data_IF_863647568560
#
_entry.id   IF_863647568560
#
_cell.length_a   1.000
_cell.length_b   1.000
_cell.length_c   1.000
_cell.angle_alpha   90.00
_cell.angle_beta   90.00
_cell.angle_gamma   90.00
#
_symmetry.space_group_name_H-M   'P 1'
#
loop_
_entity.id
_entity.type
_entity.pdbx_description
1 polymer ?
#
# COMPACT_ATOMS: atom_id res chain seq x y z
N UNK A 1 1.36 -9.51 30.20
CA UNK A 1 2.61 -8.52 30.91
C UNK A 1 2.78 -7.27 29.95
N UNK A 2 3.20 -6.65 30.09
CA UNK A 2 4.42 -5.58 28.78
C UNK A 2 5.05 -6.01 28.27
N UNK A 3 5.47 -6.28 26.88
CA UNK A 3 6.54 -6.86 26.11
C UNK A 3 7.77 -5.57 26.00
N UNK A 4 8.92 -5.91 26.30
CA UNK A 4 10.42 -5.21 25.66
C UNK A 4 10.25 -4.85 24.90
N UNK A 5 10.82 -3.61 24.37
CA UNK A 5 10.80 -3.00 23.10
C UNK A 5 12.22 -3.62 22.98
N UNK A 6 12.28 -4.64 21.53
CA UNK A 6 13.24 -5.05 20.77
C UNK A 6 13.57 -4.66 20.00
N UNK A 7 15.00 -4.50 19.05
CA UNK A 7 16.15 -4.00 18.24
C UNK A 7 17.25 -5.08 18.00
N UNK A 8 17.58 -4.86 16.58
CA UNK A 8 18.88 -5.63 16.22
C UNK A 8 19.85 -5.91 17.17
N UNK A 9 20.86 -6.66 17.72
CA UNK A 9 22.13 -6.84 18.28
C UNK A 9 21.11 -7.04 19.81
N UNK A 10 19.97 -7.31 20.23
CA UNK A 10 19.49 -7.42 21.56
C UNK A 10 19.45 -9.08 21.82
N UNK A 11 19.54 -9.97 23.00
CA UNK A 11 19.32 -11.01 23.31
C UNK A 11 18.62 -11.33 24.45
N UNK A 12 18.29 -13.22 24.30
CA UNK A 12 17.21 -12.95 25.65
C UNK A 12 15.99 -12.40 26.04
N UNK A 13 15.37 -12.90 26.62
CA UNK A 13 14.29 -12.07 27.62
C UNK A 13 13.00 -12.60 26.59
N UNK A 14 12.16 -11.56 25.72
CA UNK A 14 10.97 -11.35 24.76
C UNK A 14 11.32 -11.82 23.55
N UNK A 15 13.36 -11.92 23.02
CA UNK A 15 13.72 -12.19 21.47
C UNK A 15 12.85 -13.89 21.44
N UNK A 16 13.33 -14.42 21.86
CA UNK A 16 12.22 -15.99 21.54
C UNK A 16 11.06 -16.33 21.31
N UNK A 17 10.60 -15.00 22.43
CA UNK A 17 8.98 -15.01 22.06
C UNK A 17 8.41 -14.15 20.90
N UNK A 18 9.28 -13.41 20.47
CA UNK A 18 8.86 -12.33 19.21
C UNK A 18 9.31 -13.82 17.69
N UNK A 19 10.77 -14.20 17.78
CA UNK A 19 10.76 -15.19 16.71
C UNK A 19 10.10 -16.29 16.74
N UNK A 20 9.28 -16.80 17.67
CA UNK A 20 8.58 -18.28 17.70
C UNK A 20 7.27 -17.42 16.94
N UNK A 21 6.78 -16.37 17.44
CA UNK A 21 5.66 -15.68 16.76
C UNK A 21 5.64 -15.32 15.54
N UNK A 22 6.58 -14.74 14.83
CA UNK A 22 6.94 -14.52 13.64
C UNK A 22 7.07 -15.73 12.80
N UNK A 23 7.47 -16.44 13.02
CA UNK A 23 7.46 -18.11 12.12
C UNK A 23 6.19 -18.59 11.95
N UNK A 24 5.54 -18.62 13.25
CA UNK A 24 3.87 -18.94 13.39
C UNK A 24 3.14 -18.39 12.36
N UNK A 25 3.17 -16.77 12.42
CA UNK A 25 2.92 -16.21 11.16
C UNK A 25 3.72 -15.74 10.29
N UNK A 26 4.22 -17.39 9.70
CA UNK A 26 4.90 -17.07 7.98
C UNK A 26 6.28 -16.49 8.19
N UNK A 27 6.53 -15.72 8.75
CA UNK A 27 8.12 -14.77 8.66
C UNK A 27 9.65 -15.87 9.53
N UNK A 28 9.98 -16.07 8.14
CA UNK A 28 11.22 -17.35 8.46
C UNK A 28 12.25 -16.12 9.41
N UNK A 29 12.80 -15.83 10.63
CA UNK A 29 13.87 -15.39 11.58
C UNK A 29 15.32 -15.98 10.81
N UNK A 30 15.42 -16.60 10.69
CA UNK A 30 16.43 -17.56 9.37
C UNK A 30 17.62 -18.18 11.17
N UNK A 31 16.82 -17.56 12.32
CA UNK A 31 17.35 -17.75 13.38
C UNK A 31 16.73 -18.83 14.49
N UNK A 32 17.21 -19.71 14.74
CA UNK A 32 16.69 -20.99 15.72
C UNK A 32 15.98 -20.31 17.35
N UNK A 33 14.67 -19.95 17.34
CA UNK A 33 14.63 -19.07 18.86
C UNK A 33 14.67 -20.20 19.89
N UNK A 34 15.21 -21.71 19.57
CA UNK A 34 15.31 -22.51 20.80
C UNK A 34 17.10 -22.78 20.87
N UNK A 35 17.80 -22.04 19.89
CA UNK A 35 19.26 -21.76 20.28
C UNK A 35 19.74 -20.66 21.15
N UNK A 36 20.70 -20.80 21.54
CA UNK A 36 21.20 -20.04 23.04
C UNK A 36 22.29 -19.73 22.20
N UNK A 37 23.30 -18.04 22.42
CA UNK A 37 22.10 -17.19 22.97
C UNK A 37 21.14 -17.08 21.51
N UNK A 38 19.51 -16.73 22.20
CA UNK A 38 18.68 -16.42 21.63
C UNK A 38 18.59 -14.63 20.73
N UNK A 39 19.30 -14.69 19.96
CA UNK A 39 19.62 -13.12 19.19
C UNK A 39 18.84 -12.65 18.04
N UNK A 40 18.17 -11.62 18.34
CA UNK A 40 17.88 -10.48 17.63
C UNK A 40 18.97 -10.25 16.26
N UNK A 41 19.10 -11.24 15.64
CA UNK A 41 19.87 -10.99 14.66
C UNK A 41 19.40 -9.98 13.02
N UNK A 42 20.09 -10.09 11.94
CA UNK A 42 19.89 -9.45 10.60
C UNK A 42 18.45 -10.28 10.35
N UNK A 43 18.52 -10.98 10.32
CA UNK A 43 17.42 -11.98 9.39
C UNK A 43 16.29 -12.00 10.73
N UNK A 44 16.25 -11.69 11.85
CA UNK A 44 15.08 -11.34 12.68
C UNK A 44 14.51 -9.72 12.27
N UNK A 45 15.51 -9.27 12.32
CA UNK A 45 15.20 -7.82 12.10
C UNK A 45 14.28 -7.23 10.20
N UNK A 46 15.22 -8.47 9.40
CA UNK A 46 14.18 -8.26 8.22
C UNK A 46 12.84 -9.11 8.32
N UNK A 47 12.34 -9.70 8.84
CA UNK A 47 11.57 -10.84 9.48
C UNK A 47 10.59 -9.60 9.87
N UNK A 48 10.65 -8.52 11.00
CA UNK A 48 10.14 -7.65 12.07
C UNK A 48 9.39 -6.71 10.98
N UNK A 49 10.41 -6.22 10.03
CA UNK A 49 10.17 -5.60 8.91
C UNK A 49 9.34 -5.88 7.98
N UNK A 50 9.15 -7.25 7.53
CA UNK A 50 8.33 -7.58 7.04
C UNK A 50 7.28 -7.58 7.44
N UNK A 51 7.00 -8.02 8.76
CA UNK A 51 5.67 -8.11 9.43
C UNK A 51 5.03 -6.12 9.67
N UNK A 52 6.19 -5.64 9.73
CA UNK A 52 5.80 -4.49 10.18
C UNK A 52 5.04 -3.82 9.07
N UNK A 53 5.61 -3.84 7.48
CA UNK A 53 4.92 -3.74 6.37
C UNK A 53 3.98 -4.52 6.42
N UNK A 54 3.40 -5.53 6.44
CA UNK A 54 2.56 -6.07 6.41
C UNK A 54 1.42 -6.03 7.65
N UNK A 55 0.94 -5.35 8.31
CA UNK A 55 0.18 -5.21 9.28
C UNK A 55 0.00 -3.64 10.05
N UNK A 56 -0.96 -3.66 10.41
CA UNK A 56 -1.21 -2.06 10.88
C UNK A 56 -1.47 -2.58 12.44
N UNK A 57 -0.79 -1.46 13.31
CA UNK A 57 -0.90 -1.11 14.49
C UNK A 57 -2.51 -0.96 15.06
N UNK A 58 -2.64 -0.30 16.58
CA UNK A 58 -3.81 -0.30 17.10
C UNK A 58 -4.89 0.82 16.68
N UNK A 59 -6.11 0.77 15.84
CA UNK A 59 -6.55 1.99 15.38
C UNK A 59 -6.71 2.23 13.71
N UNK A 60 -5.78 1.03 13.47
CA UNK A 60 -5.55 0.82 12.01
C UNK A 60 -4.40 1.65 11.44
N UNK A 61 -3.65 2.04 12.12
CA UNK A 61 -2.31 2.71 12.10
C UNK A 61 -1.38 2.14 11.23
N UNK A 62 -0.62 2.28 10.05
CA UNK A 62 0.44 1.82 10.29
C UNK A 62 1.55 2.03 10.62
N UNK A 63 1.99 0.54 11.27
CA UNK A 63 3.19 0.34 11.74
C UNK A 63 4.52 1.21 11.21
N UNK A 64 5.36 1.87 11.89
CA UNK A 64 6.76 2.28 11.48
C UNK A 64 7.65 0.66 11.06
N UNK A 65 8.30 0.79 9.40
CA UNK A 65 8.67 -0.33 9.12
C UNK A 65 10.37 0.05 9.53
N UNK A 66 10.83 0.04 10.73
CA UNK A 66 11.72 0.34 11.62
C UNK A 66 12.68 -0.81 12.15
N UNK A 67 12.57 -2.10 12.30
CA UNK A 67 12.95 -3.03 12.73
C UNK A 67 12.74 -2.97 14.33
N UNK A 68 12.12 -2.15 14.89
CA UNK A 68 12.01 -2.10 16.20
C UNK A 68 10.40 -2.20 16.66
N UNK A 69 10.73 -3.38 17.55
CA UNK A 69 9.30 -3.77 18.08
C UNK A 69 8.75 -3.64 19.68
N UNK A 70 8.15 -1.90 19.02
CA UNK A 70 7.58 -1.54 19.78
C UNK A 70 6.11 -1.77 20.56
N UNK A 71 5.37 -1.36 21.09
CA UNK A 71 4.26 -1.32 21.95
C UNK A 71 2.76 -1.73 20.64
N UNK A 72 3.01 -0.86 19.66
CA UNK A 72 2.23 -0.82 18.47
C UNK A 72 2.56 -2.23 17.41
N UNK A 73 3.97 -2.67 17.34
CA UNK A 73 3.99 -3.82 16.71
C UNK A 73 4.05 -5.13 17.68
N UNK A 74 4.37 -5.16 19.11
CA UNK A 74 3.92 -6.07 19.82
C UNK A 74 2.19 -6.46 19.83
N UNK A 75 1.61 -5.38 19.94
CA UNK A 75 -0.09 -5.43 19.70
C UNK A 75 -0.34 -6.02 18.37
N UNK A 76 0.38 -5.61 17.12
CA UNK A 76 0.22 -6.55 16.01
C UNK A 76 0.18 -7.93 15.87
N UNK A 77 1.07 -8.41 16.48
CA UNK A 77 1.68 -9.67 16.51
C UNK A 77 0.89 -10.25 16.96
N UNK A 78 0.28 -9.90 18.93
CA UNK A 78 -1.04 -10.36 19.69
C UNK A 78 -2.37 -10.34 18.46
N UNK A 79 -2.48 -9.57 17.75
CA UNK A 79 -3.97 -9.36 17.22
C UNK A 79 -3.40 -9.91 15.60
N UNK A 80 -3.35 -10.76 15.05
CA UNK A 80 -3.07 -10.63 14.01
C UNK A 80 -4.22 -10.61 12.47
N UNK A 81 -5.25 -10.80 13.63
CA UNK A 81 -6.44 -10.88 12.72
C UNK A 81 -7.09 -9.41 12.31
N UNK A 82 -6.69 -8.70 13.14
CA UNK A 82 -7.39 -7.33 13.30
C UNK A 82 -6.59 -6.56 12.52
N UNK A 83 -5.09 -6.45 12.30
CA UNK A 83 -3.91 -5.95 12.14
C UNK A 83 -3.82 -6.55 10.41
N UNK A 84 -3.92 -7.69 10.15
CA UNK A 84 -3.48 -7.83 8.90
C UNK A 84 -3.79 -7.03 7.78
N UNK A 85 -2.90 -7.00 7.24
CA UNK A 85 -2.93 -6.17 5.55
C UNK A 85 -2.37 -7.51 4.60
N UNK A 86 -2.55 -7.21 3.68
CA UNK A 86 -1.71 -8.06 2.16
C UNK A 86 -0.31 -7.58 1.83
N UNK A 87 0.39 -8.98 3.00
CA UNK A 87 1.81 -8.54 2.66
C UNK A 87 2.55 -8.06 1.34
N UNK A 88 3.64 -7.35 1.65
CA UNK A 88 4.05 -6.56 0.08
C UNK A 88 4.32 -7.81 -0.76
N UNK A 89 3.77 -7.43 -1.85
CA UNK A 89 3.55 -8.73 -3.20
C UNK A 89 2.19 -9.97 -3.10
N UNK A 90 1.40 -9.74 -2.35
CA UNK A 90 0.30 -10.51 -1.30
C UNK A 90 -1.19 -10.08 -1.70
N UNK A 91 -1.78 -10.47 -2.71
CA UNK A 91 -3.29 -10.40 -2.45
C UNK A 91 -3.57 -10.90 -1.69
N UNK A 92 -5.08 -9.77 -1.23
CA UNK A 92 -5.95 -10.75 -0.19
C UNK A 92 -6.65 -11.40 -0.30
N UNK A 93 -6.31 -12.88 0.54
CA UNK A 93 -6.97 -13.83 -0.14
C UNK A 93 -8.55 -13.74 -0.43
N UNK A 94 -9.41 -13.48 0.31
CA UNK A 94 -10.82 -13.04 0.23
C UNK A 94 -11.12 -11.84 -0.59
N UNK A 95 -10.27 -11.44 -1.77
CA UNK A 95 -10.71 -10.69 -2.81
C UNK A 95 -10.90 -11.29 -3.63
N UNK A 96 -12.36 -10.55 -3.94
CA UNK A 96 -13.20 -11.42 -5.06
C UNK A 96 -12.67 -10.96 -6.58
N UNK A 97 -12.84 -12.21 -7.10
CA UNK A 97 -12.48 -11.68 -8.91
C UNK A 97 -13.55 -10.65 -9.47
N UNK A 98 -13.25 -9.65 -9.91
CA UNK A 98 -13.71 -9.21 -11.24
C UNK A 98 -13.07 -8.73 -11.63
N UNK A 99 -13.68 -8.09 -13.09
CA UNK A 99 -13.05 -7.54 -13.86
C UNK A 99 -13.24 -6.03 -14.56
N UNK A 100 -12.51 -4.91 -14.65
CA UNK A 100 -12.67 -3.93 -14.55
C UNK A 100 -13.50 -3.72 -15.54
N UNK A 101 -13.34 -2.36 -15.40
CA UNK A 101 -15.09 -1.57 -16.10
C UNK A 101 -14.69 -1.24 -17.39
N UNK A 102 -13.36 -1.38 -17.49
CA UNK A 102 -12.84 -0.55 -19.40
C UNK A 102 -11.45 -1.17 -19.48
N UNK A 103 -11.20 -1.08 -20.47
CA UNK A 103 -9.83 -1.24 -20.84
C UNK A 103 -8.70 -0.50 -20.44
N UNK A 104 -8.92 0.90 -20.43
CA UNK A 104 -8.31 1.90 -19.50
C UNK A 104 -7.96 1.78 -18.16
N UNK A 105 -9.02 1.79 -17.51
CA UNK A 105 -9.51 1.46 -16.15
C UNK A 105 -8.68 -0.38 -15.68
N UNK A 106 -8.90 -1.13 -16.97
CA UNK A 106 -7.89 -2.61 -16.85
C UNK A 106 -6.89 -2.32 -17.18
N UNK A 107 -5.73 -1.61 -18.12
CA UNK A 107 -4.32 -1.17 -18.04
C UNK A 107 -4.04 -0.54 -16.68
N UNK A 108 -4.10 0.24 -16.40
CA UNK A 108 -3.60 0.49 -14.71
C UNK A 108 -3.90 0.13 -13.57
N UNK A 109 -4.76 -0.68 -13.15
CA UNK A 109 -5.02 -1.90 -12.21
C UNK A 109 -4.00 -3.16 -12.76
N UNK A 110 -3.56 -3.71 -14.12
CA UNK A 110 -2.83 -4.65 -14.32
C UNK A 110 -1.34 -4.39 -13.91
N UNK A 111 -1.11 -2.89 -14.31
CA UNK A 111 0.32 -2.55 -13.84
C UNK A 111 0.61 -2.16 -12.27
N UNK A 112 -0.55 -1.88 -11.71
CA UNK A 112 -0.39 -1.75 -10.45
C UNK A 112 -0.51 -3.70 -9.83
N UNK A 113 -0.99 -4.25 -9.94
CA UNK A 113 -0.83 -5.87 -9.75
C UNK A 113 0.83 -6.34 -9.81
N UNK A 114 1.16 -6.13 -11.37
CA UNK A 114 2.87 -6.58 -11.56
C UNK A 114 3.44 -5.55 -10.26
N UNK A 115 3.41 -4.43 -10.25
CA UNK A 115 4.33 -3.60 -9.15
C UNK A 115 4.14 -4.49 -8.12
N UNK A 116 2.85 -4.57 -7.41
CA UNK A 116 2.62 -5.64 -5.97
C UNK A 116 3.58 -6.51 -6.10
N UNK A 117 3.84 -7.43 -6.95
CA UNK A 117 4.38 -8.67 -6.63
C UNK A 117 5.91 -8.39 -6.91
N UNK A 118 6.56 -7.09 -6.98
CA UNK A 118 7.70 -7.01 -6.69
C UNK A 118 8.08 -6.57 -5.12
N UNK A 119 7.09 -6.68 -4.45
CA UNK A 119 7.36 -6.39 -2.96
C UNK A 119 8.26 -4.74 -2.74
N UNK A 120 7.64 -3.95 -3.37
CA UNK A 120 8.38 -2.18 -3.29
C UNK A 120 8.42 -1.91 -2.03
N UNK A 121 9.30 -1.24 -1.69
CA UNK A 121 9.07 -0.75 -0.16
C UNK A 121 10.43 0.42 -0.38
N UNK A 122 9.76 1.80 0.87
CA UNK A 122 11.23 2.10 0.67
C UNK A 122 12.54 1.85 1.56
N UNK A 123 13.47 2.37 1.01
CA UNK A 123 14.82 2.06 1.63
C UNK A 123 15.96 3.16 1.76
N UNK A 124 16.07 3.48 2.75
CA UNK A 124 15.75 3.34 4.01
C UNK A 124 14.16 3.55 4.37
N UNK A 125 13.76 2.63 5.52
CA UNK A 125 12.19 3.11 5.63
C UNK A 125 12.05 4.52 5.94
N UNK A 126 10.87 5.16 5.92
CA UNK A 126 10.20 6.62 6.03
C UNK A 126 10.87 7.55 5.09
N UNK A 127 11.91 7.42 3.82
CA UNK A 127 12.57 7.97 2.96
C UNK A 127 11.49 8.38 1.52
N UNK A 128 10.60 7.97 1.88
CA UNK A 128 9.51 7.75 0.55
C UNK A 128 10.66 7.15 -0.83
N UNK A 129 11.53 6.38 -0.82
CA UNK A 129 12.93 6.20 -1.56
C UNK A 129 13.25 4.57 -1.88
N UNK A 130 12.89 4.19 -2.89
CA UNK A 130 13.81 3.17 -3.71
C UNK A 130 14.30 3.31 -4.99
N UNK A 131 15.40 2.51 -5.70
CA UNK A 131 14.88 2.16 -7.04
C UNK A 131 13.64 2.38 -7.98
N UNK A 132 12.88 1.64 -7.03
CA UNK A 132 11.32 1.04 -7.99
C UNK A 132 10.49 2.87 -7.71
N UNK A 133 10.56 3.18 -6.50
CA UNK A 133 10.20 4.33 -6.05
C UNK A 133 10.24 5.49 -6.68
N UNK A 134 11.51 5.65 -6.90
CA UNK A 134 12.20 7.08 -7.93
C UNK A 134 12.02 6.54 -9.46
N UNK A 135 11.35 5.27 -9.74
CA UNK A 135 10.71 5.58 -11.26
C UNK A 135 9.57 6.07 -11.41
N UNK A 136 8.64 5.98 -10.00
CA UNK A 136 7.33 6.97 -10.00
C UNK A 136 7.52 7.84 -9.87
N UNK A 137 8.13 8.24 -8.57
CA UNK A 137 8.60 9.70 -8.42
C UNK A 137 9.31 10.61 -9.78
N UNK A 138 9.85 9.80 -10.53
CA UNK A 138 11.02 10.68 -11.28
C UNK A 138 12.32 11.25 -10.78
N UNK A 139 12.63 11.01 -9.77
CA UNK A 139 13.87 11.09 -9.05
C UNK A 139 14.89 10.68 -9.50
N UNK A 140 16.17 11.17 -9.17
CA UNK A 140 16.99 10.68 -9.52
C UNK A 140 18.50 10.86 -8.52
N UNK A 141 19.55 10.41 -8.32
CA UNK A 141 20.89 9.90 -7.60
C UNK A 141 20.38 9.12 -6.37
N UNK A 142 21.40 9.37 -5.59
CA UNK A 142 21.26 7.98 -3.81
C UNK A 142 20.46 8.52 -3.26
N UNK A 143 19.30 7.16 -2.80
CA UNK A 143 18.24 7.01 -2.11
C UNK A 143 18.60 7.59 -0.91
N UNK A 144 19.71 7.92 -0.17
CA UNK A 144 20.15 8.19 1.27
C UNK A 144 20.19 9.72 1.47
N UNK A 145 20.02 10.58 0.32
CA UNK A 145 20.72 11.96 0.60
C UNK A 145 19.91 13.16 0.75
N UNK A 146 18.64 12.62 0.23
CA UNK A 146 17.07 13.63 0.32
C UNK A 146 16.47 12.65 0.37
N UNK A 147 15.23 13.24 1.25
CA UNK A 147 13.72 12.40 1.63
C UNK A 147 12.73 13.03 0.08
N UNK A 148 12.23 11.63 -0.61
CA UNK A 148 11.60 11.58 -1.59
C UNK A 148 10.15 12.41 -1.64
N UNK A 149 9.11 12.84 -1.69
CA UNK A 149 7.73 13.51 -2.07
C UNK A 149 7.07 11.92 -1.85
N UNK A 150 5.91 12.04 -0.71
CA UNK A 150 4.77 11.14 -0.54
C UNK A 150 4.46 10.43 -2.03
N UNK A 151 4.43 9.06 -2.76
CA UNK A 151 4.48 8.71 -3.78
C UNK A 151 3.26 7.43 -4.22
N UNK A 152 2.20 7.65 -3.36
CA UNK A 152 0.86 7.30 -3.29
C UNK A 152 0.37 7.77 -4.69
N UNK A 153 0.09 8.52 -4.88
CA UNK A 153 -0.30 9.75 -6.21
C UNK A 153 0.18 9.49 -7.31
N UNK A 154 1.64 9.39 -7.20
CA UNK A 154 2.96 9.45 -8.05
C UNK A 154 2.78 7.52 -9.15
N UNK A 155 2.55 6.57 -7.95
CA UNK A 155 2.35 5.42 -8.31
C UNK A 155 1.20 5.26 -8.81
N UNK A 156 -0.04 5.85 -8.58
CA UNK A 156 -0.82 5.92 -9.55
C UNK A 156 -0.79 6.08 -10.88
N UNK A 157 -0.36 7.62 -11.06
CA UNK A 157 -0.28 8.40 -12.48
C UNK A 157 0.94 7.29 -13.34
N UNK A 158 2.07 6.52 -12.55
CA UNK A 158 2.99 6.00 -13.26
C UNK A 158 2.24 4.99 -13.79
N UNK A 159 1.38 3.74 -13.25
CA UNK A 159 0.54 2.82 -13.63
C UNK A 159 -0.37 2.97 -14.87
N UNK A 160 -1.00 4.13 -14.60
CA UNK A 160 -2.09 4.70 -15.72
C UNK A 160 -1.09 4.92 -17.36
N UNK A 161 0.36 5.52 -16.85
CA UNK A 161 1.08 5.95 -18.53
C UNK A 161 1.57 5.04 -18.78
N UNK A 162 1.46 3.48 -18.33
CA UNK A 162 1.95 2.04 -19.14
C UNK A 162 1.02 1.55 -19.77
N UNK A 163 -0.44 2.17 -19.40
CA UNK A 163 -1.68 1.94 -20.26
C UNK A 163 -1.59 1.93 -21.96
N UNK A 164 -1.91 1.08 -22.80
CA UNK A 164 -1.56 1.54 -24.21
C UNK A 164 -2.44 2.89 -24.96
N UNK A 165 -2.96 3.20 -23.80
CA UNK A 165 -3.69 4.56 -24.43
C UNK A 165 -3.12 6.19 -24.11
N UNK A 166 -2.16 5.57 -22.85
CA UNK A 166 -1.30 6.45 -22.32
C UNK A 166 -2.29 6.83 -21.18
N UNK A 167 -1.77 7.77 -20.12
CA UNK A 167 -1.98 8.30 -19.38
C UNK A 167 -2.97 9.75 -19.56
N UNK A 168 -4.49 9.57 -18.95
CA UNK A 168 -5.61 10.36 -19.41
C UNK A 168 -5.17 11.86 -18.30
N UNK A 169 -4.05 11.59 -17.65
CA UNK A 169 -3.87 12.94 -16.76
C UNK A 169 -1.93 12.75 -16.51
N UNK A 170 -1.46 13.26 -16.35
CA UNK A 170 0.16 13.47 -16.60
C UNK A 170 0.50 12.55 -15.19
N UNK A 171 2.04 13.41 -15.09
CA UNK A 171 2.34 12.56 -13.70
C UNK A 171 2.12 13.13 -12.87
N UNK A 172 1.57 13.05 -11.64
CA UNK A 172 0.80 13.60 -10.96
C UNK A 172 0.83 13.05 -9.20
N UNK A 173 2.05 14.21 -7.96
CA UNK A 173 2.05 13.79 -7.16
C UNK A 173 1.43 14.15 -6.34
N UNK A 174 0.27 14.61 -6.17
CA UNK A 174 -0.77 14.63 -5.24
C UNK A 174 -2.20 14.23 -5.15
N UNK A 175 -2.90 13.50 -4.64
CA UNK A 175 -3.57 12.87 -4.45
C UNK A 175 -4.89 13.27 -4.79
N UNK A 176 -4.99 14.91 -4.24
CA UNK A 176 -6.38 15.31 -4.69
C UNK A 176 -6.31 16.10 -6.26
N UNK A 177 -5.11 15.89 -6.43
CA UNK A 177 -4.70 16.62 -7.87
C UNK A 177 -4.65 16.30 -8.93
N UNK A 178 -4.84 14.61 -8.83
CA UNK A 178 -5.52 13.33 -9.97
C UNK A 178 -6.90 13.63 -10.11
N UNK A 179 -7.81 13.85 -8.75
CA UNK A 179 -9.30 14.29 -8.84
C UNK A 179 -9.55 15.68 -9.45
N UNK A 180 -8.70 16.81 -9.48
CA UNK A 180 -8.84 17.78 -10.12
C UNK A 180 -8.51 17.59 -11.69
N UNK A 181 -7.21 17.15 -11.85
CA UNK A 181 -6.83 16.99 -13.40
C UNK A 181 -7.82 16.33 -14.50
N UNK A 182 -8.55 14.70 -13.71
CA UNK A 182 -9.58 14.45 -14.24
C UNK A 182 -10.65 15.18 -14.73
N UNK A 183 -11.45 16.02 -13.61
CA UNK A 183 -12.42 16.62 -14.02
C UNK A 183 -12.35 17.66 -15.25
N UNK A 184 -11.01 17.96 -15.56
CA UNK A 184 -10.52 18.86 -16.65
C UNK A 184 -10.42 18.20 -17.72
N UNK A 185 -9.84 17.19 -17.65
CA UNK A 185 -9.58 16.33 -19.10
C UNK A 185 -10.62 15.13 -19.18
N UNK A 186 -11.28 14.63 -18.64
CA UNK A 186 -12.46 13.56 -18.50
C UNK A 186 -13.76 14.16 -17.89
N UNK A 187 -14.76 15.15 -18.50
CA UNK A 187 -15.84 15.56 -17.93
C UNK A 187 -16.47 14.27 -17.05
N UNK A 188 -16.59 14.62 -16.19
CA UNK A 188 -18.19 13.19 -15.61
C UNK A 188 -17.47 11.78 -15.10
N UNK A 189 -16.03 12.26 -15.06
CA UNK A 189 -14.98 10.75 -14.86
C UNK A 189 -14.77 10.67 -13.12
N UNK A 190 -15.12 11.99 -12.32
CA UNK A 190 -14.94 12.04 -11.05
C UNK A 190 -16.67 12.23 -10.45
N UNK A 191 -16.68 11.24 -9.74
CA UNK A 191 -17.66 10.89 -8.54
C UNK A 191 -17.31 11.50 -7.43
N UNK A 192 -18.13 12.40 -6.53
CA UNK A 192 -18.06 12.58 -5.31
C UNK A 192 -19.14 11.90 -4.37
N UNK A 193 -18.99 11.88 -3.00
CA UNK A 193 -19.73 11.09 -1.62
C UNK A 193 -20.65 11.97 -2.04
N UNK A 194 -22.45 11.62 -1.68
CA UNK A 194 -22.38 9.79 -1.55
C UNK A 194 -22.15 9.39 -1.96
N UNK A 195 -22.13 8.01 -2.06
CA UNK A 195 -21.63 7.16 -3.39
C UNK A 195 -22.75 6.18 -4.04
N UNK A 196 -23.39 6.02 -5.16
CA UNK A 196 -24.90 4.92 -5.24
C UNK A 196 -23.97 3.79 -5.62
N UNK A 197 -24.92 2.92 -5.12
CA UNK A 197 -24.45 0.87 -5.45
C UNK A 197 -24.19 1.45 -7.05
N UNK A 198 -23.25 0.30 -7.01
CA UNK A 198 -22.27 0.09 -8.59
C UNK A 198 -21.77 1.34 -8.78
N UNK A 199 -22.15 2.08 -8.10
CA UNK A 199 -20.97 3.54 -9.17
C UNK A 199 -19.45 3.60 -8.90
N UNK A 200 -19.11 2.64 -8.32
CA UNK A 200 -17.25 2.07 -8.00
C UNK A 200 -16.88 1.04 -8.48
N UNK A 201 -16.36 0.79 -9.34
CA UNK A 201 -16.04 -0.38 -10.21
C UNK A 201 -14.37 -0.82 -9.98
N UNK A 202 -14.16 -2.38 -10.49
CA UNK A 202 -13.16 -2.62 -10.45
C UNK A 202 -12.38 -1.23 -11.48
N UNK A 203 -10.92 -1.26 -11.05
CA UNK A 203 -9.98 -0.38 -12.01
C UNK A 203 -10.38 1.31 -11.79
N UNK A 204 -11.14 1.32 -11.18
CA UNK A 204 -11.36 3.34 -10.76
C UNK A 204 -10.13 2.92 -9.54
N UNK A 205 -10.06 4.64 -9.73
CA UNK A 205 -9.04 5.47 -8.53
C UNK A 205 -9.88 6.01 -7.47
N UNK A 206 -9.59 5.26 -6.06
CA UNK A 206 -9.65 6.23 -4.99
C UNK A 206 -9.08 7.46 -4.64
N UNK A 207 -9.28 8.35 -4.10
CA UNK A 207 -8.93 9.47 -3.82
C UNK A 207 -9.98 9.47 -2.47
N UNK A 208 -8.67 9.55 -0.75
CA UNK A 208 -8.79 9.96 0.62
C UNK A 208 -8.31 11.24 0.44
N UNK A 209 -9.28 12.62 1.35
CA UNK A 209 -8.65 13.69 0.97
C UNK A 209 -8.80 13.90 2.74
N UNK A 210 -7.61 14.25 3.24
CA UNK A 210 -6.88 14.89 4.51
C UNK A 210 -6.34 15.93 4.27
N UNK A 211 -7.56 17.01 4.67
CA UNK A 211 -7.17 18.81 4.41
C UNK A 211 -6.89 19.16 3.33
N UNK A 212 -6.48 20.48 3.00
CA UNK A 212 -6.28 21.04 1.15
C UNK A 212 -5.75 20.24 0.46
N UNK A 213 -4.23 19.94 0.90
CA UNK A 213 -3.32 19.41 -0.01
C UNK A 213 -2.72 17.90 0.02
N UNK A 214 -3.16 17.28 1.33
CA UNK A 214 -2.98 16.32 1.63
C UNK A 214 -4.33 15.11 1.47
N UNK A 215 -3.66 13.81 1.26
CA UNK A 215 -4.85 12.72 1.28
C UNK A 215 -3.92 11.35 0.65
N UNK A 216 -4.68 10.50 0.00
CA UNK A 216 -4.16 9.10 -0.75
C UNK A 216 -4.86 8.71 -2.00
N UNK A 217 -4.30 8.29 -2.84
CA UNK A 217 -4.77 7.96 -4.05
C UNK A 217 -4.58 5.93 -4.00
N UNK A 218 -5.40 5.32 -4.72
CA UNK A 218 -5.39 3.87 -4.61
C UNK A 218 -5.97 3.18 -6.00
N UNK A 219 -5.58 2.44 -6.24
CA UNK A 219 -6.25 1.82 -7.00
C UNK A 219 -7.12 0.54 -6.51
N UNK A 220 -8.89 0.53 -7.20
CA UNK A 220 -9.74 0.09 -6.85
C UNK A 220 -9.89 -1.58 -7.30
N UNK A 221 -9.34 -2.51 -6.61
CA UNK A 221 -9.64 -4.16 -7.21
C UNK A 221 -10.52 -5.11 -7.32
N UNK A 222 -11.51 -4.48 -6.51
CA UNK A 222 -12.50 -5.64 -6.50
C UNK A 222 -13.60 -4.83 -5.36
N UNK A 223 -14.39 -4.57 -5.66
CA UNK A 223 -16.01 -4.14 -4.71
C UNK A 223 -16.95 -4.91 -4.35
N UNK A 224 -17.11 -5.55 -3.32
CA UNK A 224 -18.24 -6.04 -2.90
C UNK A 224 -18.99 -5.54 -1.28
N UNK A 225 -20.28 -5.24 -0.87
CA UNK A 225 -21.02 -4.85 -0.16
C UNK A 225 -20.30 -3.92 0.52
N UNK A 226 -20.15 -2.44 -0.14
CA UNK A 226 -19.55 -1.81 0.67
C UNK A 226 -18.27 -1.33 1.27
N UNK A 227 -17.07 -1.89 0.49
CA UNK A 227 -16.00 -2.75 0.53
C UNK A 227 -15.45 -2.88 -1.01
N UNK A 228 -14.47 -2.08 -0.48
CA UNK A 228 -12.97 -1.85 -1.63
C UNK A 228 -12.21 -2.86 -1.35
N UNK A 229 -11.57 -3.33 -2.66
CA UNK A 229 -10.11 -4.26 -2.21
C UNK A 229 -9.00 -3.18 -3.16
N UNK A 230 -8.02 -2.91 -2.72
CA UNK A 230 -7.19 -1.76 -3.61
C UNK A 230 -6.10 -2.06 -3.69
N UNK A 231 -4.86 -1.54 -4.53
CA UNK A 231 -3.81 -1.70 -4.93
C UNK A 231 -3.24 -0.76 -4.26
N UNK A 232 -2.00 0.09 -3.37
CA UNK A 232 -1.88 1.03 -2.89
C UNK A 232 -0.57 1.63 -3.11
N UNK A 233 0.41 2.16 -3.54
CA UNK A 233 1.38 2.79 -3.48
C UNK A 233 1.29 4.03 -2.17
N UNK A 234 2.43 3.81 -1.21
CA UNK A 234 2.59 4.65 0.07
C UNK A 234 1.87 4.07 1.11
N UNK A 235 0.92 2.67 1.21
CA UNK A 235 0.66 2.13 2.39
C UNK A 235 1.39 1.62 3.07
N UNK A 236 1.92 2.33 4.19
CA UNK A 236 2.75 1.62 5.41
C UNK A 236 4.31 1.32 4.58
N UNK A 237 4.69 2.57 4.15
CA UNK A 237 6.29 2.67 3.22
C UNK A 237 6.49 1.42 2.31
N UNK A 238 4.91 1.10 2.08
CA UNK A 238 5.65 0.08 0.50
C UNK A 238 3.93 -0.17 -0.33
N UNK A 239 4.34 -1.16 -1.27
CA UNK A 239 2.84 -1.23 -2.41
C UNK A 239 1.98 -2.47 -1.01
N UNK A 240 0.95 -2.15 -1.43
CA UNK A 240 0.17 -3.26 -0.67
C UNK A 240 -1.70 -3.73 -1.14
N UNK A 241 -2.14 -4.29 -1.44
CA UNK A 241 -3.47 -4.92 -1.41
C UNK A 241 -3.91 -4.46 0.07
N UNK A 242 -5.36 -3.54 0.15
CA UNK A 242 -5.73 -3.50 1.31
C UNK A 242 -7.65 -3.42 1.22
N UNK A 243 -8.09 -3.33 2.66
CA UNK A 243 -9.37 -3.05 2.09
C UNK A 243 -10.10 -1.97 2.82
N UNK A 244 -10.89 -1.54 1.88
CA UNK A 244 -11.27 -0.10 2.49
C UNK A 244 -13.13 0.22 2.53
N UNK A 245 -13.55 0.77 3.39
CA UNK A 245 -14.92 1.21 3.21
C UNK A 245 -15.04 2.02 2.09
N UNK A 246 -16.14 1.76 1.32
CA UNK A 246 -15.66 2.63 -0.23
C UNK A 246 -16.58 4.07 0.31
N UNK A 247 -16.82 4.40 1.45
CA UNK A 247 -17.53 5.78 2.13
C UNK A 247 -16.09 6.61 2.58
N UNK A 248 -14.95 5.63 3.05
CA UNK A 248 -13.59 6.50 3.13
C UNK A 248 -13.32 7.66 2.00
N UNK A 249 -13.30 7.15 0.77
CA UNK A 249 -12.76 8.28 -0.21
C UNK A 249 -13.90 9.50 -0.12
N UNK A 250 -13.23 10.59 -0.48
CA UNK A 250 -13.64 11.57 -0.77
C UNK A 250 -14.10 11.66 -2.72
N UNK A 251 -13.58 10.97 -3.45
CA UNK A 251 -13.54 10.90 -4.61
C UNK A 251 -13.23 9.32 -5.12
N UNK A 252 -14.40 9.08 -6.24
CA UNK A 252 -13.83 7.91 -7.10
C UNK A 252 -13.54 8.61 -8.97
N UNK A 253 -12.50 8.40 -9.14
CA UNK A 253 -12.74 8.23 -10.56
C UNK A 253 -12.25 7.22 -11.42
N UNK A 254 -13.35 7.03 -12.51
CA UNK A 254 -13.96 6.04 -13.28
C UNK A 254 -13.30 6.72 -14.87
N UNK A 255 -13.40 5.70 -15.96
CA UNK A 255 -12.42 5.93 -16.92
C UNK A 255 -13.73 5.56 -17.78
N UNK A 256 -14.66 5.39 -17.86
CA UNK A 256 -16.01 4.67 -18.83
C UNK A 256 -16.38 5.98 -19.65
N UNK A 257 -16.44 7.10 -20.13
CA UNK A 257 -16.46 7.80 -20.51
C UNK A 257 -15.37 8.27 -21.31
N UNK A 258 -14.22 8.65 -21.07
CA UNK A 258 -12.58 7.99 -21.22
C UNK A 258 -12.72 7.19 -22.73
N UNK A 259 -12.86 5.88 -21.77
CA UNK A 259 -12.87 5.07 -22.69
C UNK A 259 -13.82 5.05 -24.17
N UNK A 260 -14.94 5.52 -23.72
CA UNK A 260 -15.79 5.63 -24.58
C UNK A 260 -15.60 7.01 -25.91
N UNK A 261 -14.95 7.90 -25.54
CA UNK A 261 -14.45 8.55 -26.34
C UNK A 261 -12.80 8.31 -27.10
N UNK A 262 -12.34 7.01 -27.20
CA UNK A 262 -11.46 6.52 -27.64
C UNK A 262 -12.05 5.80 -28.38
N UNK A 263 -13.03 5.56 -28.29
CA UNK A 263 -14.29 3.79 -29.45
C UNK A 263 -13.46 2.65 -28.78
N UNK A 264 -13.26 2.95 -27.35
CA UNK A 264 -13.06 1.93 -26.71
C UNK A 264 -14.31 0.91 -25.56
#
# INVERSE_FOLDING_TARGET
>A
MAHAVLSVGMSGGDVPVLQQTLIEQGFSCGEDPNSEPQVFGHSTDSSVKLFQASHDGPDQKCLSVDGVVGPDTWWALENPSGSAQGQPGQVLPDMPSQDPSNVIAGAGLQSAWLELHKQVFEIPDGSNRSPEIDLYTGMSGKPSSIAGPPWCAYFVSWNFAKAPHGSPFGRIGGAQAIAHACQHSIPGSVISAPFPDGAVKPGDIGVIANGQDHGHAFHVAAVLGGTAWTVEGNSGNAIRSKKRAIASAKYYINFDAYAKSLGL
#
